data_IF_582780026019
#
_entry.id   IF_582780026019
#
_cell.length_a   1.000
_cell.length_b   1.000
_cell.length_c   1.000
_cell.angle_alpha   90.00
_cell.angle_beta   90.00
_cell.angle_gamma   90.00
#
_symmetry.space_group_name_H-M   'P 1'
#
loop_
_entity.id
_entity.type
_entity.pdbx_description
1 polymer ?
#
# COMPACT_ATOMS: atom_id res chain seq x y z
N UNK A 1 5.86 -18.96 -11.25
CA UNK A 1 5.18 -17.72 -10.72
C UNK A 1 6.76 -16.58 -10.91
N UNK A 2 5.49 -15.36 -11.54
CA UNK A 2 6.42 -13.73 -11.85
C UNK A 2 7.20 -13.26 -10.86
N UNK A 3 7.88 -13.21 -11.00
CA UNK A 3 9.08 -12.24 -10.00
C UNK A 3 9.19 -11.15 -10.89
N UNK A 4 8.27 -10.31 -10.90
CA UNK A 4 7.52 -9.21 -12.06
C UNK A 4 8.33 -7.83 -11.41
N UNK A 5 7.68 -7.10 -9.91
CA UNK A 5 7.13 -6.08 -9.54
C UNK A 5 8.27 -6.04 -8.47
N UNK A 6 9.28 -6.96 -7.80
CA UNK A 6 10.70 -6.14 -6.89
C UNK A 6 11.31 -4.83 -7.25
N UNK A 7 10.98 -4.06 -7.11
CA UNK A 7 12.01 -2.50 -7.27
C UNK A 7 13.23 -2.68 -5.97
N UNK A 8 14.32 -2.18 -6.34
CA UNK A 8 15.64 -2.00 -5.68
C UNK A 8 15.24 -0.63 -4.76
N UNK A 9 15.52 -0.32 -3.71
CA UNK A 9 15.65 1.11 -3.08
C UNK A 9 16.77 2.13 -3.30
N UNK A 10 17.84 1.09 -3.93
CA UNK A 10 19.02 2.38 -3.99
C UNK A 10 18.74 3.10 -4.96
N UNK A 11 18.38 3.65 -5.93
CA UNK A 11 18.38 4.64 -6.79
C UNK A 11 16.50 5.80 -6.52
N UNK A 12 16.22 5.68 -5.63
CA UNK A 12 14.50 6.07 -5.42
C UNK A 12 14.68 7.10 -4.45
N UNK A 13 14.21 8.44 -4.28
CA UNK A 13 14.09 9.13 -3.02
C UNK A 13 12.64 8.14 -2.77
N UNK A 14 12.41 7.76 -1.57
CA UNK A 14 11.42 6.90 -0.88
C UNK A 14 11.07 8.49 0.38
N UNK A 15 9.62 8.93 0.42
CA UNK A 15 9.38 9.20 1.60
C UNK A 15 8.15 8.12 2.31
N UNK A 16 8.59 8.94 3.55
CA UNK A 16 7.99 7.58 4.72
C UNK A 16 6.66 7.97 5.20
N UNK A 17 5.93 7.59 5.62
CA UNK A 17 4.83 7.65 6.40
C UNK A 17 4.21 6.58 7.59
N UNK A 18 4.50 7.08 8.57
CA UNK A 18 3.82 6.25 10.12
C UNK A 18 2.27 6.18 9.75
N UNK A 19 1.72 4.93 9.45
CA UNK A 19 0.26 4.72 9.48
C UNK A 19 0.06 5.03 11.00
N UNK A 20 0.09 3.87 11.92
CA UNK A 20 0.25 3.52 13.25
C UNK A 20 1.36 3.08 14.82
N UNK A 21 1.38 3.54 15.95
CA UNK A 21 1.99 3.19 16.69
C UNK A 21 1.63 2.47 17.40
N UNK A 22 1.40 1.61 17.95
CA UNK A 22 1.07 0.94 19.05
C UNK A 22 2.19 0.63 20.30
N UNK A 23 1.56 0.62 21.61
CA UNK A 23 2.66 0.38 22.77
C UNK A 23 2.01 -1.87 22.85
N UNK A 24 2.51 -2.18 22.85
CA UNK A 24 2.92 -3.98 23.56
C UNK A 24 3.17 -4.25 24.77
N UNK A 25 2.62 -4.72 25.50
CA UNK A 25 3.18 -5.34 26.69
C UNK A 25 3.37 -6.91 26.89
N UNK A 26 4.03 -6.98 27.10
CA UNK A 26 4.61 -8.40 27.70
C UNK A 26 4.59 -8.88 29.47
N UNK A 27 3.61 -9.46 29.87
CA UNK A 27 3.56 -9.67 31.50
C UNK A 27 4.46 -10.53 31.86
N UNK A 28 5.28 -10.33 32.96
CA UNK A 28 6.81 -10.89 33.67
C UNK A 28 6.17 -10.98 35.21
N UNK A 29 7.21 -11.76 35.84
CA UNK A 29 6.62 -12.41 37.18
C UNK A 29 6.89 -11.14 38.55
N UNK A 30 7.62 -9.53 37.69
CA UNK A 30 7.81 -8.61 38.60
C UNK A 30 6.81 -7.18 37.79
N UNK A 31 6.32 -7.28 36.45
CA UNK A 31 5.06 -6.47 35.77
C UNK A 31 5.56 -6.86 35.07
N UNK A 32 5.25 -5.47 33.67
CA UNK A 32 5.44 -5.67 32.62
C UNK A 32 6.23 -4.83 31.43
N UNK A 33 6.74 -5.50 30.64
CA UNK A 33 7.54 -5.17 29.55
C UNK A 33 7.19 -4.00 28.52
N UNK A 34 7.06 -3.19 28.46
CA UNK A 34 6.62 -2.50 27.02
C UNK A 34 7.90 -2.78 25.94
N UNK A 35 7.07 -2.47 24.91
CA UNK A 35 7.48 -2.14 23.70
C UNK A 35 6.99 -1.16 22.49
N UNK A 36 7.76 -0.85 21.40
CA UNK A 36 6.45 -0.19 20.69
C UNK A 36 6.68 -1.15 19.14
N UNK A 37 5.64 -1.50 18.83
CA UNK A 37 5.04 -1.76 17.26
C UNK A 37 4.49 -0.38 16.23
N UNK A 38 5.53 -0.43 15.08
CA UNK A 38 5.22 0.60 14.24
C UNK A 38 4.97 0.05 13.10
N UNK A 39 3.64 0.50 12.56
CA UNK A 39 3.50 0.15 10.92
C UNK A 39 3.89 1.74 10.13
N UNK A 40 4.80 1.26 8.74
CA UNK A 40 5.04 2.47 8.13
C UNK A 40 5.36 2.19 6.39
N UNK A 41 4.66 3.31 6.19
CA UNK A 41 4.83 3.33 4.47
C UNK A 41 5.44 3.85 3.93
N UNK A 42 6.54 3.56 2.68
CA UNK A 42 7.42 3.85 2.51
C UNK A 42 7.02 4.03 0.59
N UNK A 43 6.99 5.24 -0.06
CA UNK A 43 6.82 5.40 -1.59
C UNK A 43 7.70 6.82 -2.50
N UNK A 44 7.33 6.75 -3.50
CA UNK A 44 8.36 7.71 -4.12
C UNK A 44 7.42 8.62 -4.65
N UNK A 45 6.19 8.85 -4.46
CA UNK A 45 4.91 9.72 -4.97
C UNK A 45 4.85 8.95 -6.77
N UNK A 46 5.50 8.14 -7.22
CA UNK A 46 5.49 7.61 -8.74
C UNK A 46 5.22 6.35 -9.22
N UNK A 47 4.40 5.60 -8.05
CA UNK A 47 4.05 4.23 -9.01
C UNK A 47 5.05 3.11 -7.97
N UNK A 48 6.06 3.98 -6.99
CA UNK A 48 6.45 2.69 -6.19
C UNK A 48 5.69 2.50 -4.56
N UNK A 49 5.33 1.66 -3.79
CA UNK A 49 5.19 1.76 -2.96
C UNK A 49 5.72 0.39 -2.30
N UNK A 50 5.69 0.76 -0.42
CA UNK A 50 5.92 -0.63 0.11
C UNK A 50 5.77 -0.22 1.37
N UNK A 51 5.30 -1.59 2.44
CA UNK A 51 4.78 -1.38 3.69
C UNK A 51 6.03 -2.18 4.69
N UNK A 52 6.15 -1.64 6.01
CA UNK A 52 7.00 -2.21 7.11
C UNK A 52 6.14 -2.22 8.24
N UNK A 53 6.98 -3.35 8.87
CA UNK A 53 6.45 -3.71 10.52
C UNK A 53 7.70 -3.55 11.30
N UNK A 54 7.86 -2.47 12.03
CA UNK A 54 9.10 -2.19 13.12
C UNK A 54 8.25 -2.86 14.53
N UNK A 55 9.52 -3.47 15.21
CA UNK A 55 9.37 -3.56 16.88
C UNK A 55 10.45 -3.07 17.47
N UNK A 56 10.17 -2.44 18.47
CA UNK A 56 11.62 -1.72 19.22
C UNK A 56 11.02 -1.36 20.74
N UNK A 57 11.98 -0.86 22.05
CA UNK A 57 11.49 -0.93 22.98
C UNK A 57 11.39 0.90 22.74
N UNK A 58 11.55 1.55 21.90
CA UNK A 58 11.50 2.91 21.96
C UNK A 58 10.82 3.22 20.42
N UNK A 59 9.78 4.05 20.32
CA UNK A 59 9.45 4.83 19.51
C UNK A 59 10.04 4.92 17.87
N UNK A 60 11.48 5.85 17.94
CA UNK A 60 12.02 6.38 16.88
C UNK A 60 12.79 4.93 16.33
N UNK A 61 13.12 3.79 17.19
CA UNK A 61 13.94 2.56 17.06
C UNK A 61 13.18 1.57 16.09
N UNK A 62 11.96 1.52 16.75
CA UNK A 62 10.62 0.98 15.84
C UNK A 62 10.14 1.51 14.44
N UNK A 63 10.36 2.59 14.01
CA UNK A 63 9.92 3.40 12.92
C UNK A 63 11.03 3.05 12.20
N UNK A 64 12.35 3.36 12.28
CA UNK A 64 13.65 3.04 11.60
C UNK A 64 13.37 1.47 11.12
N UNK A 65 13.39 0.48 12.24
CA UNK A 65 13.31 -0.97 11.65
C UNK A 65 12.19 -0.83 10.69
N UNK A 66 10.75 -0.58 11.02
CA UNK A 66 9.60 -0.14 9.94
C UNK A 66 10.07 0.43 8.35
N UNK A 67 10.92 1.19 8.53
CA UNK A 67 11.15 1.73 7.45
C UNK A 67 12.28 0.54 6.50
N UNK A 68 13.21 0.35 7.02
CA UNK A 68 14.28 -0.85 6.12
C UNK A 68 13.41 -1.93 6.26
N UNK A 69 12.54 -2.31 7.00
CA UNK A 69 11.30 -3.16 6.54
C UNK A 69 10.75 -2.99 5.52
N UNK A 70 10.20 -2.47 5.01
CA UNK A 70 9.38 -1.83 3.79
C UNK A 70 10.34 -1.16 2.84
N UNK A 71 11.21 -0.78 2.67
CA UNK A 71 12.20 -0.76 1.55
C UNK A 71 12.55 -2.46 0.74
N UNK A 72 12.37 -3.41 1.36
CA UNK A 72 12.66 -4.64 0.96
C UNK A 72 11.34 -5.69 0.20
N UNK A 73 9.98 -4.21 0.67
CA UNK A 73 8.99 -5.12 0.10
C UNK A 73 8.03 -3.78 -0.68
N UNK A 74 9.26 -3.33 -2.02
CA UNK A 74 8.52 -2.31 -2.89
C UNK A 74 7.96 -2.95 -3.75
N UNK A 75 6.70 -2.44 -4.16
CA UNK A 75 5.61 -2.95 -5.75
C UNK A 75 5.54 -2.01 -6.24
N UNK A 76 5.54 -1.98 -7.33
CA UNK A 76 4.90 -1.37 -8.64
C UNK A 76 3.68 -1.23 -8.78
N UNK A 77 3.05 -0.40 -9.01
CA UNK A 77 1.50 0.12 -9.10
C UNK A 77 1.28 0.36 -10.23
N UNK A 78 0.10 0.04 -10.93
CA UNK A 78 -0.05 0.51 -12.24
C UNK A 78 -0.67 2.11 -12.12
N UNK A 79 0.10 3.07 -12.54
CA UNK A 79 -0.68 4.29 -12.76
C UNK A 79 -1.40 5.29 -13.90
N UNK A 80 -2.00 5.82 -13.78
CA UNK A 80 -3.05 6.38 -15.29
C UNK A 80 -3.49 7.74 -14.94
N UNK A 81 -2.70 8.38 -15.41
CA UNK A 81 -3.09 10.43 -14.87
C UNK A 81 -3.54 10.31 -13.51
N UNK A 82 -2.95 9.64 -12.57
CA UNK A 82 -2.96 9.97 -11.24
C UNK A 82 -4.42 9.27 -10.43
N UNK A 83 -4.62 8.25 -11.50
CA UNK A 83 -5.40 7.30 -10.79
C UNK A 83 -5.62 5.74 -11.09
N UNK A 84 -6.16 4.77 -10.62
CA UNK A 84 -6.16 3.41 -10.41
C UNK A 84 -6.85 3.17 -12.19
N UNK A 85 -6.52 2.05 -12.73
CA UNK A 85 -7.12 1.75 -14.42
C UNK A 85 -8.24 1.68 -13.87
N UNK A 86 -9.01 0.25 -13.03
CA UNK A 86 -10.17 0.01 -12.97
C UNK A 86 -10.35 -0.33 -11.40
N UNK A 87 -11.64 -0.34 -11.34
CA UNK A 87 -12.33 -1.26 -9.61
C UNK A 87 -11.72 -2.37 -9.17
N UNK A 88 -11.01 -2.06 -7.96
CA UNK A 88 -10.67 -3.92 -7.59
C UNK A 88 -11.24 -3.73 -6.42
N UNK A 89 -11.10 -5.27 -5.78
CA UNK A 89 -11.18 -5.37 -4.24
C UNK A 89 -9.70 -6.37 -3.81
N UNK A 90 -9.94 -5.63 -2.59
CA UNK A 90 -8.57 -6.64 -2.08
C UNK A 90 -8.79 -7.35 -0.90
N UNK A 91 -8.54 -8.56 -0.35
CA UNK A 91 -8.60 -9.12 0.52
C UNK A 91 -7.30 -9.46 1.48
N UNK A 92 -7.26 -9.35 2.82
CA UNK A 92 -6.40 -9.56 3.89
C UNK A 92 -6.73 -9.95 5.44
N UNK A 93 -7.02 -11.10 5.64
CA UNK A 93 -7.44 -11.54 6.49
C UNK A 93 -9.16 -11.21 7.26
N UNK A 94 -9.13 -10.25 7.93
CA UNK A 94 -10.66 -9.49 7.92
C UNK A 94 -10.45 -8.29 7.34
N UNK A 95 -9.78 -7.90 6.67
CA UNK A 95 -9.78 -6.36 6.20
C UNK A 95 -10.17 -6.65 4.62
N UNK A 96 -11.22 -6.19 4.14
CA UNK A 96 -11.72 -5.73 2.76
C UNK A 96 -11.68 -4.37 2.36
N UNK A 97 -11.37 -4.13 1.41
CA UNK A 97 -10.74 -2.99 0.98
C UNK A 97 -11.72 -3.15 -0.37
N UNK A 98 -12.18 -1.97 -0.83
CA UNK A 98 -12.55 -1.44 -2.56
C UNK A 98 -12.05 -0.66 -2.72
N UNK A 99 -11.12 -0.12 -3.85
CA UNK A 99 -10.55 0.53 -4.85
C UNK A 99 -11.26 1.27 -5.65
N UNK A 100 -11.83 2.13 -6.56
CA UNK A 100 -11.97 2.64 -7.99
C UNK A 100 -12.04 3.69 -7.90
N UNK A 101 -11.43 4.03 -9.77
CA UNK A 101 -11.16 5.10 -10.01
C UNK A 101 -12.14 6.34 -9.90
N UNK A 102 -11.31 7.44 -9.59
CA UNK A 102 -11.91 8.81 -9.71
C UNK A 102 -11.84 9.77 -10.50
N UNK A 103 -12.72 10.69 -11.20
CA UNK A 103 -12.23 11.37 -12.01
C UNK A 103 -10.97 12.25 -11.70
N UNK A 104 -10.71 13.24 -12.47
CA UNK A 104 -9.40 14.57 -11.96
C UNK A 104 -10.21 15.84 -10.88
N UNK A 105 -9.76 15.99 -9.93
CA UNK A 105 -10.16 16.87 -9.09
C UNK A 105 -10.44 16.16 -7.86
N UNK A 106 -11.06 14.99 -7.65
CA UNK A 106 -11.48 14.62 -6.84
C UNK A 106 -10.77 14.48 -5.58
N UNK A 107 -9.62 14.17 -5.03
CA UNK A 107 -8.85 13.43 -4.25
C UNK A 107 -8.57 12.31 -3.93
N UNK A 108 -8.28 12.35 -2.70
CA UNK A 108 -7.91 10.31 -1.97
C UNK A 108 -9.12 10.78 -1.16
N UNK A 109 -9.84 9.77 -1.75
CA UNK A 109 -11.32 9.74 -0.14
C UNK A 109 -10.83 8.39 -0.04
N UNK A 110 -10.37 8.19 1.43
CA UNK A 110 -9.82 6.63 1.58
C UNK A 110 -9.58 7.00 3.52
N UNK A 111 -9.95 6.02 3.68
CA UNK A 111 -9.67 5.73 5.18
C UNK A 111 -8.15 5.87 5.60
N UNK A 112 -7.84 6.49 6.94
CA UNK A 112 -6.68 6.71 7.51
C UNK A 112 -5.17 5.90 6.58
N UNK A 113 -5.60 4.54 7.24
CA UNK A 113 -4.59 3.57 6.79
C UNK A 113 -4.48 3.28 5.17
N UNK A 114 -5.58 3.32 4.40
CA UNK A 114 -5.83 3.43 3.13
C UNK A 114 -4.87 4.16 2.23
N UNK A 115 -5.63 5.84 3.24
CA UNK A 115 -4.96 7.00 2.68
C UNK A 115 -3.29 7.34 2.72
N UNK A 116 -2.78 6.64 3.58
CA UNK A 116 -1.26 6.80 3.49
C UNK A 116 -0.79 5.79 2.84
N UNK A 117 -1.51 4.67 1.97
CA UNK A 117 -0.92 4.30 1.21
C UNK A 117 -1.06 4.33 -0.18
N UNK A 118 -2.33 5.20 -0.72
CA UNK A 118 -2.59 5.70 -1.97
C UNK A 118 -1.77 6.77 -1.85
N UNK A 119 -1.65 7.60 -1.05
CA UNK A 119 -0.74 8.97 -1.35
C UNK A 119 0.89 8.61 -1.69
N UNK A 120 1.15 7.72 -0.41
CA UNK A 120 2.45 7.02 -0.96
C UNK A 120 2.80 6.88 -2.12
N UNK A 121 2.05 5.74 -2.74
CA UNK A 121 1.85 5.23 -4.32
C UNK A 121 1.87 6.25 -5.37
N UNK A 122 1.53 7.75 -4.69
CA UNK A 122 1.37 8.46 -6.30
C UNK A 122 0.02 8.70 -6.30
N UNK A 123 -1.35 8.44 -5.76
CA UNK A 123 -2.01 8.75 -6.31
C UNK A 123 -3.20 9.63 -6.11
N UNK A 124 -3.37 10.50 -6.72
CA UNK A 124 -3.70 12.25 -6.59
C UNK A 124 -5.62 11.62 -6.36
N UNK A 125 -6.31 10.90 -7.23
CA UNK A 125 -7.70 10.69 -7.84
C UNK A 125 -8.45 9.09 -7.26
N UNK A 126 -8.68 9.19 -6.26
CA UNK A 126 -9.60 7.76 -5.56
C UNK A 126 -10.24 7.34 -4.64
N UNK A 127 -11.44 6.63 -4.61
CA UNK A 127 -12.42 6.59 -3.95
C UNK A 127 -12.24 5.35 -3.71
N UNK A 128 -12.33 5.01 -2.53
CA UNK A 128 -11.41 3.76 -1.53
C UNK A 128 -12.56 3.71 -0.33
N UNK A 129 -13.06 2.19 0.23
CA UNK A 129 -13.83 1.92 0.98
C UNK A 129 -13.37 0.74 1.94
N UNK A 130 -12.91 0.68 3.37
CA UNK A 130 -12.50 -0.38 3.78
C UNK A 130 -14.24 -0.80 4.48
N UNK A 131 -14.97 -1.71 3.51
CA UNK A 131 -15.97 -2.43 4.09
C UNK A 131 -16.00 -4.10 5.10
N UNK A 132 -14.76 -3.81 5.29
CA UNK A 132 -14.47 -5.27 6.77
C UNK A 132 -13.76 -4.45 8.17
N UNK A 133 -12.72 -5.49 8.27
CA UNK A 133 -12.44 -5.07 9.34
C UNK A 133 -11.72 -3.17 9.44
N UNK A 134 -11.81 -2.67 10.64
CA UNK A 134 -10.82 -1.24 10.65
C UNK A 134 -9.31 -1.26 11.04
N UNK A 135 -8.83 -2.46 11.27
CA UNK A 135 -7.37 -3.20 11.91
C UNK A 135 -6.69 -2.29 10.93
N UNK A 136 -5.61 -1.52 11.28
CA UNK A 136 -4.59 -1.02 10.34
C UNK A 136 -3.44 -2.08 9.72
N UNK A 137 -3.14 -3.12 10.39
CA UNK A 137 -2.84 -4.43 9.72
C UNK A 137 -2.79 -4.85 8.74
N UNK A 138 -4.27 -5.35 8.88
CA UNK A 138 -5.37 -5.81 8.16
C UNK A 138 -5.73 -5.06 6.67
N UNK A 139 -5.99 -3.67 6.73
CA UNK A 139 -6.49 -2.34 5.96
C UNK A 139 -5.22 -2.51 5.26
N UNK A 140 -3.75 -2.20 5.67
CA UNK A 140 -2.69 -2.03 5.10
C UNK A 140 -2.55 -3.28 4.03
N UNK A 141 -2.31 -4.09 4.26
CA UNK A 141 -2.20 -5.34 3.69
C UNK A 141 -3.34 -5.84 2.88
N UNK A 142 -4.57 -5.81 2.68
CA UNK A 142 -5.78 -5.64 1.97
C UNK A 142 -5.38 -4.47 0.45
N UNK A 143 -4.92 -3.34 0.96
CA UNK A 143 -4.91 -2.71 0.14
C UNK A 143 -3.59 -3.14 -0.63
N UNK A 144 -2.37 -3.52 -0.37
CA UNK A 144 -1.75 -3.82 -1.08
C UNK A 144 -2.42 -4.90 -2.18
N UNK A 145 -2.67 -5.96 -1.60
CA UNK A 145 -3.40 -6.91 -2.44
C UNK A 145 -4.37 -6.52 -3.48
N UNK A 146 -5.13 -5.74 -3.05
CA UNK A 146 -5.91 -4.95 -4.21
C UNK A 146 -5.03 -3.91 -5.68
N UNK A 147 -4.00 -3.34 -5.18
CA UNK A 147 -2.82 -2.89 -6.19
C UNK A 147 -1.88 -3.62 -6.90
N UNK A 148 -1.97 -5.13 -5.84
CA UNK A 148 -1.09 -6.06 -6.89
C UNK A 148 -1.87 -6.55 -8.09
N UNK A 149 -3.06 -6.26 -7.53
CA UNK A 149 -4.18 -7.40 -8.58
C UNK A 149 -4.56 -6.40 -9.66
N UNK A 150 -3.91 -4.70 -9.89
CA UNK A 150 -4.33 -4.16 -10.97
C UNK A 150 -3.68 -4.45 -12.17
N UNK A 151 -3.83 -4.00 -13.09
CA UNK A 151 -3.45 -4.42 -14.50
C UNK A 151 -3.52 -3.34 -15.38
N UNK A 152 -2.30 -3.34 -16.09
CA UNK A 152 -2.08 -1.65 -16.70
C UNK A 152 -2.44 -2.33 -18.24
N UNK A 153 -3.73 -1.84 -18.50
CA UNK A 153 -4.11 -1.76 -20.20
C UNK A 153 -2.82 -2.05 -21.16
N UNK A 154 -1.97 -1.51 -21.47
CA UNK A 154 -1.22 -1.52 -22.10
C UNK A 154 -0.01 -3.29 -22.07
N UNK A 155 -0.50 -4.05 -20.68
CA UNK A 155 0.16 -5.43 -20.71
C UNK A 155 -1.03 -5.95 -20.77
N UNK A 156 -2.57 -5.55 -20.84
CA UNK A 156 -3.72 -6.46 -21.06
C UNK A 156 -3.77 -7.00 -22.62
N UNK A 157 -3.35 -5.40 -23.43
CA UNK A 157 -3.37 -5.58 -24.76
C UNK A 157 -2.14 -6.52 -25.45
N UNK A 158 -1.08 -6.62 -24.49
CA UNK A 158 -0.09 -7.34 -25.29
C UNK A 158 -0.23 -8.77 -24.62
N UNK A 159 -0.95 -8.98 -23.43
CA UNK A 159 -1.34 -10.63 -22.95
C UNK A 159 -2.02 -10.77 -24.60
N UNK A 160 -3.10 -10.51 -24.47
CA UNK A 160 -4.54 -10.70 -25.79
C UNK A 160 -3.98 -10.45 -27.18
N UNK A 161 -2.36 -10.06 -27.34
CA UNK A 161 -2.62 -10.03 -28.45
C UNK A 161 -3.12 -9.22 -29.78
N UNK A 162 -3.84 -8.10 -29.00
CA UNK A 162 -5.02 -7.10 -29.65
C UNK A 162 -4.49 -5.90 -29.58
N UNK A 163 -4.69 -4.91 -30.76
CA UNK A 163 -4.62 -3.47 -30.55
C UNK A 163 -5.02 -2.36 -29.07
N UNK A 164 -4.87 -1.52 -28.93
CA UNK A 164 -5.20 -0.75 -27.53
C UNK A 164 -6.00 -0.34 -27.66
N UNK A 165 -6.82 0.70 -28.82
CA UNK A 165 -8.22 0.51 -28.92
C UNK A 165 -9.13 -0.65 -29.44
N UNK A 166 -8.99 -1.21 -29.61
CA UNK A 166 -9.86 -2.55 -29.06
C UNK A 166 -10.11 -3.02 -27.88
N UNK A 167 -9.00 -2.89 -26.78
CA UNK A 167 -9.25 -3.45 -25.58
C UNK A 167 -10.06 -2.02 -24.80
N UNK A 168 -9.96 -0.99 -25.26
CA UNK A 168 -11.19 -0.20 -24.54
C UNK A 168 -12.64 -0.43 -25.16
N UNK A 169 -12.55 -0.18 -26.64
CA UNK A 169 -13.87 0.35 -27.49
C UNK A 169 -14.78 -1.16 -28.27
N UNK A 170 -13.87 -2.44 -27.61
CA UNK A 170 -14.65 -3.75 -27.88
C UNK A 170 -14.06 -4.62 -29.41
#
# INVERSE_FOLDING_TARGET
MARGNVVRASDIELKEQVVAINRVAKVVKGGRRFSFSAIVVVGDGNGVVGYGLGKANEVTDAITKGIDDAKKNLIKVPLMKGTVPHPMHGKFGGGYVLIKPATAGTGVIAGGAMRAVLESAGIHNVLAKSKGSSNPHNVVKATFDALTKLRDPLAVAKQRGISLSKVFNG
#
